data_IF_151536337627
#
_entry.id   IF_151536337627
#
_cell.length_a   1.000
_cell.length_b   1.000
_cell.length_c   1.000
_cell.angle_alpha   90.00
_cell.angle_beta   90.00
_cell.angle_gamma   90.00
#
_symmetry.space_group_name_H-M   'P 1'
#
loop_
_entity.id
_entity.type
_entity.pdbx_description
1 polymer ?
#
# COMPACT_ATOMS: atom_id res chain seq x y z
N UNK A 1 13.86 17.58 2.71
CA UNK A 1 14.55 16.25 1.96
C UNK A 1 13.52 15.42 1.56
N UNK A 2 13.57 14.70 0.42
CA UNK A 2 12.78 13.44 0.33
C UNK A 2 13.75 12.36 0.37
N UNK A 3 12.77 11.36 0.99
CA UNK A 3 13.61 9.61 1.33
C UNK A 3 12.69 8.60 1.14
N UNK A 4 13.40 7.45 -0.09
CA UNK A 4 12.00 6.47 -0.05
C UNK A 4 12.71 4.93 -0.08
N UNK A 5 11.86 4.20 1.36
CA UNK A 5 12.45 3.42 1.59
C UNK A 5 11.35 1.97 1.09
N UNK A 6 11.82 0.77 0.56
CA UNK A 6 11.11 0.08 0.48
C UNK A 6 11.07 -1.49 1.42
N UNK A 7 10.08 -2.07 1.96
CA UNK A 7 10.26 -3.14 2.56
C UNK A 7 9.53 -4.09 2.18
N UNK A 8 9.92 -5.09 1.63
CA UNK A 8 9.36 -6.44 0.90
C UNK A 8 9.53 -7.99 2.04
N UNK A 9 8.67 -8.52 1.69
CA UNK A 9 8.56 -10.03 1.92
C UNK A 9 7.67 -10.34 2.04
N UNK A 10 7.46 -12.34 2.21
CA UNK A 10 6.21 -12.94 2.09
C UNK A 10 5.28 -12.33 3.08
N UNK A 11 3.81 -13.24 2.90
CA UNK A 11 3.18 -12.91 4.13
C UNK A 11 3.30 -13.46 5.78
N UNK A 12 2.84 -12.59 6.29
CA UNK A 12 2.93 -12.63 7.89
C UNK A 12 5.05 -12.78 8.22
N UNK A 13 5.68 -12.29 7.43
CA UNK A 13 6.85 -11.52 7.56
C UNK A 13 7.19 -10.66 8.88
N UNK A 14 6.21 -10.14 9.44
CA UNK A 14 6.92 -9.37 10.35
C UNK A 14 6.92 -7.50 9.62
N UNK A 15 7.17 -7.77 8.22
CA UNK A 15 7.39 -6.42 7.38
C UNK A 15 6.82 -5.05 7.91
N UNK A 16 5.35 -5.12 8.40
CA UNK A 16 4.56 -4.12 8.36
C UNK A 16 5.07 -3.87 10.32
N UNK A 17 5.56 -4.58 11.27
CA UNK A 17 5.93 -4.24 12.97
C UNK A 17 7.48 -3.42 11.95
N UNK A 18 8.23 -4.06 11.05
CA UNK A 18 9.56 -3.77 10.85
C UNK A 18 9.68 -2.20 10.94
N UNK A 19 8.55 -1.68 9.64
CA UNK A 19 8.33 -1.01 8.91
C UNK A 19 7.64 0.24 10.48
N UNK A 20 6.75 0.00 11.55
CA UNK A 20 6.64 0.33 12.41
C UNK A 20 7.34 1.27 13.11
N UNK A 21 8.41 0.39 13.52
CA UNK A 21 9.54 0.50 14.22
C UNK A 21 11.03 1.17 13.16
N UNK A 22 10.94 1.05 12.69
CA UNK A 22 11.75 2.33 11.68
C UNK A 22 11.08 3.83 11.64
N UNK A 23 10.09 4.12 11.88
CA UNK A 23 9.44 4.81 11.61
C UNK A 23 9.44 5.66 12.89
N UNK A 24 9.21 4.78 13.95
CA UNK A 24 9.21 5.39 15.40
C UNK A 24 10.39 5.78 15.62
N UNK A 25 12.03 5.20 15.12
CA UNK A 25 13.24 5.50 15.25
C UNK A 25 13.53 7.21 14.74
N UNK A 26 12.56 7.31 13.53
CA UNK A 26 12.88 8.53 12.58
C UNK A 26 12.04 9.69 13.13
N UNK A 27 10.87 8.97 13.74
CA UNK A 27 9.79 10.26 14.30
C UNK A 27 8.89 9.87 15.31
N UNK A 28 9.36 10.76 16.80
CA UNK A 28 8.32 10.46 17.55
C UNK A 28 6.35 10.73 17.15
N UNK A 29 6.24 10.97 15.74
CA UNK A 29 4.83 11.26 15.24
C UNK A 29 4.87 11.02 13.53
N UNK A 30 4.42 9.42 13.37
CA UNK A 30 4.92 9.17 12.17
C UNK A 30 3.35 9.10 12.23
N UNK A 31 3.18 9.18 10.51
CA UNK A 31 1.70 8.72 10.08
C UNK A 31 1.98 7.41 9.34
N UNK A 32 0.78 6.82 9.70
CA UNK A 32 0.09 5.36 9.28
C UNK A 32 -0.69 5.58 8.59
N UNK A 33 -0.24 5.53 6.66
CA UNK A 33 -1.27 5.94 5.72
C UNK A 33 -1.52 4.73 5.10
N UNK A 34 -2.56 3.49 5.09
CA UNK A 34 -3.52 2.35 5.08
C UNK A 34 -4.24 2.21 3.14
N UNK A 35 -3.63 1.45 2.74
CA UNK A 35 -4.67 1.33 1.42
C UNK A 35 -5.43 0.37 1.19
N UNK A 36 -5.68 -0.56 2.72
CA UNK A 36 -6.76 -1.54 2.15
C UNK A 36 -8.29 -0.80 2.35
N UNK A 37 -8.62 -1.62 1.56
CA UNK A 37 -10.17 -1.43 1.83
C UNK A 37 -11.03 -2.12 2.76
N UNK A 38 -11.10 -2.00 3.26
CA UNK A 38 -11.96 -2.45 4.86
C UNK A 38 -13.67 -2.78 4.57
N UNK A 39 -13.38 -4.10 3.97
CA UNK A 39 -15.05 -4.79 3.65
C UNK A 39 -15.32 -5.75 4.38
N UNK A 40 -14.60 -6.48 5.30
CA UNK A 40 -15.36 -7.06 6.34
C UNK A 40 -15.21 -7.49 7.74
N UNK A 41 -16.01 -7.72 8.52
CA UNK A 41 -15.87 -7.48 10.03
C UNK A 41 -14.57 -7.94 10.85
N UNK A 42 -13.77 -9.32 9.85
CA UNK A 42 -12.70 -9.40 10.70
C UNK A 42 -11.16 -9.07 10.47
N UNK A 43 -11.27 -8.16 9.37
CA UNK A 43 -9.85 -7.38 8.58
C UNK A 43 -10.48 -5.99 9.75
N UNK A 44 -11.72 -5.78 9.68
CA UNK A 44 -11.94 -4.15 10.60
C UNK A 44 -11.24 -4.51 12.16
N UNK A 45 -11.58 -5.68 12.82
CA UNK A 45 -11.05 -5.93 14.13
C UNK A 45 -10.35 -5.83 14.08
N UNK A 46 -9.25 -6.62 12.62
CA UNK A 46 -7.60 -6.76 13.03
C UNK A 46 -7.15 -5.41 12.73
N UNK A 47 -7.45 -4.41 11.62
CA UNK A 47 -7.01 -2.80 11.82
C UNK A 47 -7.25 -2.11 12.94
N UNK A 48 -8.39 -2.66 13.85
CA UNK A 48 -8.79 -1.77 15.59
C UNK A 48 -7.48 -2.29 16.65
N UNK A 49 -7.34 -3.55 16.54
CA UNK A 49 -6.18 -4.35 17.31
C UNK A 49 -4.82 -3.38 16.87
N UNK A 50 -4.51 -3.05 15.60
CA UNK A 50 -3.54 -2.65 14.99
C UNK A 50 -3.43 -1.16 15.08
N UNK A 51 -4.48 -0.31 15.24
CA UNK A 51 -4.31 0.95 15.94
C UNK A 51 -4.24 1.10 17.16
N UNK A 52 -4.70 0.45 18.08
CA UNK A 52 -4.66 0.22 19.12
C UNK A 52 -3.33 0.20 19.84
N UNK A 53 -2.50 -1.08 19.20
CA UNK A 53 -1.03 -1.15 19.66
C UNK A 53 -0.11 -0.21 19.32
N UNK A 54 -0.45 0.72 18.12
CA UNK A 54 0.52 1.83 17.68
C UNK A 54 0.30 2.47 18.51
N UNK A 55 -0.89 3.02 19.43
CA UNK A 55 -0.55 4.25 20.26
C UNK A 55 -0.90 5.47 19.55
N UNK A 56 -1.10 6.40 20.42
CA UNK A 56 -1.39 8.26 20.18
C UNK A 56 -0.43 8.93 19.62
N UNK A 57 0.29 8.78 19.37
CA UNK A 57 1.80 9.37 18.86
C UNK A 57 1.66 9.07 17.28
N UNK A 58 0.51 7.80 16.63
CA UNK A 58 0.32 7.79 15.49
C UNK A 58 -0.55 8.60 14.79
N UNK A 59 -0.67 9.28 14.01
CA UNK A 59 -1.62 10.14 12.63
C UNK A 59 -2.42 8.47 11.86
N UNK A 60 -3.18 8.30 12.07
CA UNK A 60 -3.12 7.47 10.83
C UNK A 60 -4.61 7.50 9.63
N UNK A 61 -4.02 7.50 9.27
CA UNK A 61 -4.62 7.74 7.66
C UNK A 61 -5.09 6.92 6.56
N UNK A 62 -6.45 6.47 5.68
CA UNK A 62 -7.17 5.73 4.94
C UNK A 62 -7.01 5.98 3.88
N UNK A 63 -6.31 5.96 2.55
CA UNK A 63 -7.17 6.03 1.18
C UNK A 63 -6.39 5.27 0.09
N UNK A 64 -7.04 4.69 -0.67
CA UNK A 64 -7.46 3.51 -1.57
C UNK A 64 -6.65 3.90 -2.42
N UNK A 65 -6.53 5.31 -3.09
CA UNK A 65 -5.98 5.46 -4.39
C UNK A 65 -4.84 6.21 -4.31
N UNK A 66 -5.42 7.58 -3.84
CA UNK A 66 -5.36 9.08 -4.08
C UNK A 66 -4.50 9.31 -2.90
N UNK A 67 -3.55 8.73 -2.77
CA UNK A 67 -2.69 8.87 -1.18
C UNK A 67 -1.87 10.30 -1.55
N UNK A 68 -1.25 11.01 -2.66
CA UNK A 68 -0.86 12.45 -2.43
C UNK A 68 -1.92 13.56 -2.27
N UNK A 69 -3.31 13.31 -1.98
CA UNK A 69 -4.26 14.40 -1.53
C UNK A 69 -3.80 14.59 -0.20
N UNK A 70 -3.15 14.03 0.81
CA UNK A 70 -2.63 14.38 2.08
C UNK A 70 -1.47 15.37 2.10
N UNK A 71 -1.67 16.12 2.99
CA UNK A 71 -0.15 16.65 3.35
C UNK A 71 0.84 16.26 4.16
N UNK A 72 1.61 15.42 3.41
CA UNK A 72 3.00 14.45 4.47
C UNK A 72 4.34 15.59 4.23
N UNK A 73 4.33 16.51 3.93
CA UNK A 73 5.71 17.74 4.38
C UNK A 73 5.92 17.49 5.69
N UNK A 74 7.47 17.01 5.52
CA UNK A 74 8.00 16.78 6.76
C UNK A 74 7.44 15.59 7.40
N UNK A 75 7.05 14.44 7.02
CA UNK A 75 6.92 13.60 7.79
C UNK A 75 7.43 12.87 7.37
N UNK A 76 7.53 11.25 8.17
CA UNK A 76 7.87 10.35 8.38
C UNK A 76 6.41 9.17 8.18
N UNK A 77 6.51 8.54 7.13
CA UNK A 77 4.83 8.03 6.17
C UNK A 77 5.39 6.36 5.86
N UNK A 78 4.34 5.44 6.86
CA UNK A 78 3.95 4.15 6.50
C UNK A 78 3.11 3.75 5.51
N UNK A 79 3.35 3.50 4.25
CA UNK A 79 2.48 3.34 3.55
C UNK A 79 2.11 1.85 3.28
N UNK A 80 1.00 1.06 3.67
CA UNK A 80 0.96 -0.70 4.22
C UNK A 80 -0.49 -0.62 3.17
N UNK A 81 -0.70 -1.19 2.31
CA UNK A 81 0.86 -2.05 1.37
C UNK A 81 0.48 -1.29 -0.13
N UNK A 82 1.56 -1.67 -0.74
CA UNK A 82 1.40 -1.53 -2.49
C UNK A 82 1.03 -2.20 -3.14
N UNK A 83 0.87 -3.64 -2.71
CA UNK A 83 -0.43 -4.66 -3.24
C UNK A 83 -1.68 -4.14 -3.23
N UNK A 84 -1.91 -3.93 -1.85
CA UNK A 84 -3.65 -3.52 -1.78
C UNK A 84 -3.91 -1.99 -2.85
N UNK A 85 -2.61 -1.18 -3.07
CA UNK A 85 -2.84 0.11 -3.58
C UNK A 85 -2.88 -0.07 -4.55
N UNK A 86 -2.29 -1.36 -5.64
CA UNK A 86 -1.78 -1.39 -6.93
C UNK A 86 -3.22 -2.42 -7.38
N UNK A 87 -4.18 -3.41 -5.99
CA UNK A 87 -5.52 -3.87 -6.43
C UNK A 87 -6.42 -3.13 -6.53
N UNK A 88 -6.55 -1.98 -5.70
CA UNK A 88 -7.35 -0.90 -5.79
C UNK A 88 -7.31 -0.49 -7.11
N UNK A 89 -6.32 -0.08 -7.87
CA UNK A 89 -6.16 0.34 -9.30
C UNK A 89 -6.59 -0.70 -10.53
N UNK A 90 -6.30 -1.42 -10.03
CA UNK A 90 -6.04 -2.78 -10.89
C UNK A 90 -8.13 -3.71 -11.10
N UNK A 91 -8.64 -3.63 -9.74
CA UNK A 91 -10.45 -3.79 -9.62
C UNK A 91 -11.02 -2.99 -9.67
N UNK A 92 -10.74 -1.79 -10.01
CA UNK A 92 -12.34 -0.55 -10.69
C UNK A 92 -12.39 -0.14 -11.53
N UNK A 93 -11.63 -0.94 -12.70
CA UNK A 93 -11.85 -0.67 -14.18
C UNK A 93 -12.72 -1.92 -13.89
N UNK A 94 -13.12 -3.57 -13.01
CA UNK A 94 -14.08 -4.41 -13.67
C UNK A 94 -15.58 -4.05 -13.94
N UNK A 95 -16.09 -3.03 -13.07
CA UNK A 95 -17.15 -2.90 -12.89
C UNK A 95 -17.59 -1.95 -14.17
N UNK A 96 -16.96 -2.04 -15.36
CA UNK A 96 -17.34 -1.06 -16.75
C UNK A 96 -17.48 -1.64 -17.31
N UNK A 97 -18.01 -2.73 -17.79
CA UNK A 97 -18.30 -3.53 -18.56
C UNK A 97 -16.99 -5.20 -19.22
N UNK A 98 -16.91 -6.07 -19.48
CA UNK A 98 -17.11 -7.58 -20.43
C UNK A 98 -15.28 -7.38 -20.56
N UNK A 99 -14.03 -6.63 -20.45
CA UNK A 99 -13.08 -6.65 -20.54
C UNK A 99 -12.11 -6.76 -19.50
N UNK A 100 -10.75 -7.45 -19.59
CA UNK A 100 -9.83 -7.81 -18.76
C UNK A 100 -9.25 -6.85 -18.62
N UNK A 101 -8.68 -6.67 -17.48
CA UNK A 101 -8.10 -5.57 -16.68
C UNK A 101 -6.68 -4.95 -17.29
N UNK A 102 -6.45 -3.77 -17.85
CA UNK A 102 -5.76 -2.86 -18.80
C UNK A 102 -4.45 -2.62 -18.05
N UNK A 103 -3.61 -3.49 -17.83
CA UNK A 103 -2.23 -3.83 -16.66
C UNK A 103 -1.82 -2.57 -17.12
N UNK A 104 -1.34 -1.98 -18.01
CA UNK A 104 -0.99 -0.75 -18.38
C UNK A 104 -1.73 0.60 -17.91
N UNK A 105 -2.54 1.24 -18.42
CA UNK A 105 -3.74 1.48 -17.53
C UNK A 105 -3.51 1.85 -16.09
N UNK A 106 -3.32 0.48 -15.11
CA UNK A 106 -3.68 0.34 -13.87
C UNK A 106 -1.89 1.50 -13.57
N UNK A 107 -0.85 0.81 -14.49
CA UNK A 107 0.13 1.04 -13.86
C UNK A 107 0.79 2.82 -14.40
N UNK A 108 0.01 3.28 -15.44
CA UNK A 108 -0.33 4.82 -15.79
C UNK A 108 -0.53 5.53 -14.57
N UNK A 109 -1.84 4.81 -14.10
CA UNK A 109 -2.04 5.64 -13.02
C UNK A 109 -1.65 5.54 -11.31
N UNK A 110 -0.90 4.34 -10.99
CA UNK A 110 -0.20 3.92 -10.31
C UNK A 110 1.00 4.72 -10.30
N UNK A 111 1.79 5.21 -11.62
CA UNK A 111 2.53 5.59 -11.48
C UNK A 111 2.58 6.99 -11.00
N UNK A 112 1.49 7.74 -12.14
CA UNK A 112 1.44 9.00 -11.52
C UNK A 112 0.84 9.38 -10.68
N UNK A 113 0.17 8.38 -9.72
CA UNK A 113 -0.07 8.83 -7.69
C UNK A 113 1.28 8.80 -7.40
N UNK A 114 2.22 7.83 -7.42
CA UNK A 114 3.40 7.65 -6.76
C UNK A 114 4.22 8.76 -7.20
N UNK A 115 4.43 9.59 -8.35
CA UNK A 115 5.23 10.37 -8.57
C UNK A 115 4.73 11.86 -7.96
N UNK A 116 3.08 12.29 -7.83
CA UNK A 116 2.67 12.87 -7.30
C UNK A 116 2.87 13.18 -5.36
N UNK A 117 2.58 11.90 -4.97
CA UNK A 117 2.99 11.84 -3.38
C UNK A 117 4.53 11.95 -3.85
N UNK A 118 5.27 11.41 -4.35
CA UNK A 118 6.90 11.28 -3.47
C UNK A 118 7.30 12.91 -4.11
N UNK A 119 6.50 13.55 -4.89
CA UNK A 119 6.90 14.84 -5.01
C UNK A 119 7.09 15.74 -3.63
N UNK A 120 6.12 15.72 -2.67
CA UNK A 120 6.13 15.62 -1.24
C UNK A 120 7.47 15.44 -0.46
N UNK A 121 7.78 16.77 0.24
CA UNK A 121 9.44 16.39 1.24
C UNK A 121 8.85 15.83 2.35
N UNK A 122 8.74 14.27 2.06
CA UNK A 122 8.71 13.60 3.13
C UNK A 122 10.09 12.40 3.61
N UNK A 123 9.69 11.67 4.09
CA UNK A 123 10.44 10.36 4.35
C UNK A 123 9.50 9.20 4.06
N UNK A 124 9.24 8.32 3.06
CA UNK A 124 8.34 7.44 2.51
C UNK A 124 8.69 5.90 2.88
N UNK A 125 8.01 5.40 3.77
CA UNK A 125 8.31 3.80 3.55
C UNK A 125 7.19 2.95 3.08
N UNK A 126 7.31 2.11 2.02
CA UNK A 126 6.66 1.82 1.28
C UNK A 126 6.88 0.26 2.05
N UNK A 127 5.68 -0.36 2.62
CA UNK A 127 5.49 -2.02 2.33
C UNK A 127 4.84 -2.30 1.41
N UNK A 128 5.72 -3.83 1.11
CA UNK A 128 4.92 -4.33 -0.03
C UNK A 128 4.57 -6.16 0.07
N UNK A 129 4.44 -6.85 -0.56
CA UNK A 129 4.57 -8.45 -0.14
C UNK A 129 4.91 -8.87 -1.53
N UNK A 130 5.58 -9.88 -1.09
CA UNK A 130 5.94 -10.89 -2.22
C UNK A 130 5.05 -11.98 -3.10
N UNK A 131 4.98 -11.51 -4.39
CA UNK A 131 3.82 -12.41 -5.12
C UNK A 131 4.52 -13.05 -5.98
N UNK A 132 4.65 -14.19 -6.37
CA UNK A 132 5.72 -14.70 -7.44
C UNK A 132 6.49 -15.81 -7.44
N UNK A 133 6.78 -16.23 -6.21
CA UNK A 133 7.17 -17.96 -5.96
C UNK A 133 6.13 -19.09 -5.67
N UNK A 134 4.77 -18.91 -6.37
CA UNK A 134 3.31 -19.56 -6.17
C UNK A 134 3.26 -19.84 -7.24
N UNK A 135 2.50 -21.43 -7.53
CA UNK A 135 2.07 -21.55 -9.08
C UNK A 135 1.12 -20.69 -10.29
N UNK A 136 1.28 -20.90 -11.10
CA UNK A 136 0.66 -20.12 -11.78
C UNK A 136 -1.18 -20.25 -12.23
N UNK A 137 -1.55 -19.40 -11.55
CA UNK A 137 -2.89 -19.54 -11.16
C UNK A 137 -3.95 -19.85 -12.68
N UNK A 138 -4.97 -20.77 -12.80
CA UNK A 138 -5.39 -20.70 -13.93
C UNK A 138 -6.63 -20.04 -14.12
N UNK A 139 -6.67 -19.04 -13.65
CA UNK A 139 -7.55 -17.72 -13.79
C UNK A 139 -6.76 -16.71 -14.15
N UNK A 140 -7.20 -16.36 -15.01
CA UNK A 140 -6.75 -14.85 -15.81
C UNK A 140 -6.33 -13.76 -15.52
N UNK A 141 -7.78 -14.00 -14.78
CA UNK A 141 -7.51 -12.38 -13.89
C UNK A 141 -6.22 -12.19 -12.71
N UNK A 142 -6.55 -13.76 -12.04
CA UNK A 142 -5.56 -14.01 -11.09
C UNK A 142 -4.20 -13.76 -11.73
N UNK A 143 -3.55 -14.53 -12.95
CA UNK A 143 -2.62 -14.22 -13.82
C UNK A 143 -1.93 -12.91 -13.77
N UNK A 144 -3.00 -11.79 -14.64
CA UNK A 144 -2.62 -10.49 -15.36
C UNK A 144 -2.34 -9.59 -13.50
N UNK A 145 -2.85 -9.77 -12.47
CA UNK A 145 -2.95 -8.96 -11.37
C UNK A 145 -1.29 -9.28 -10.65
N UNK A 146 -1.32 -10.97 -10.86
CA UNK A 146 0.38 -11.31 -10.38
C UNK A 146 2.00 -10.38 -11.32
N UNK A 147 1.20 -10.70 -12.84
CA UNK A 147 2.39 -10.37 -13.67
C UNK A 147 2.55 -8.70 -13.51
N UNK A 148 1.66 -7.87 -12.76
CA UNK A 148 1.31 -6.40 -12.30
C UNK A 148 2.43 -5.97 -11.00
N UNK A 149 2.26 -7.52 -10.12
CA UNK A 149 3.13 -7.16 -9.03
C UNK A 149 4.30 -7.55 -9.00
N UNK A 150 4.85 -8.13 -10.39
CA UNK A 150 6.42 -8.44 -10.46
C UNK A 150 6.97 -9.89 -10.50
N UNK A 151 5.39 -10.66 -11.00
CA UNK A 151 5.74 -12.44 -10.97
C UNK A 151 5.98 -12.44 -12.25
#
# INVERSE_FOLDING_TARGET
>A
MKHVILITGGQRSGKSAYAEQLALRLSPRPVYLTTAHIGDDEFRERVRCHRERRGDCWTNLKEEKYLSQYDLYNKVVVVDCITLWCTNFFYDRLETDRELPDINAALREIKAEFDQLTAQEATFIFVTNEIGSGGVSTNAVQRRFTDMEGG
#
